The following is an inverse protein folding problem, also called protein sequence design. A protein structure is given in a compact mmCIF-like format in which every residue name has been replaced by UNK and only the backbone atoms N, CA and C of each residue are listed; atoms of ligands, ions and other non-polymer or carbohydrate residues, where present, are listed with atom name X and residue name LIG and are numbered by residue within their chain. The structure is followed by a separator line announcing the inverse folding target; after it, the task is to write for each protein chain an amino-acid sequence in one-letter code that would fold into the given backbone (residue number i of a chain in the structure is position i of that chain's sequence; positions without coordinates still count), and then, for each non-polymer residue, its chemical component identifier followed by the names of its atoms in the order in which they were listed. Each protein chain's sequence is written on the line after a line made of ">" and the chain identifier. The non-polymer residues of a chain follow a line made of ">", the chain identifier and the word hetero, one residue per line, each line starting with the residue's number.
data_IF_411780009168
#
_entry.id   IF_411780009168
#
_cell.length_a   1.000
_cell.length_b   1.000
_cell.length_c   1.000
_cell.angle_alpha   90.00
_cell.angle_beta   90.00
_cell.angle_gamma   90.00
#
_symmetry.space_group_name_H-M   'P 1'
#
loop_
_entity.id
_entity.type
_entity.pdbx_description
1 polymer ?
#
# COMPACT_ATOMS: atom_id res chain seq x y z
N UNK A 1 6.38 65.93 -22.75
CA UNK A 1 6.23 65.03 -21.25
C UNK A 1 6.26 63.74 -21.53
N UNK A 2 5.80 63.04 -22.67
CA UNK A 2 5.52 61.58 -22.61
C UNK A 2 6.50 60.50 -22.89
N UNK A 3 7.63 60.95 -23.33
CA UNK A 3 8.83 60.27 -23.30
C UNK A 3 10.01 59.91 -22.63
N UNK A 4 9.41 60.19 -21.07
CA UNK A 4 9.82 60.39 -19.47
C UNK A 4 9.20 58.97 -19.39
N UNK A 5 7.74 59.09 -19.14
CA UNK A 5 6.59 58.58 -18.79
C UNK A 5 6.91 56.56 -19.11
N UNK A 6 7.44 56.59 -20.53
CA UNK A 6 7.25 55.15 -21.00
C UNK A 6 8.69 54.21 -20.40
N UNK A 7 9.51 55.41 -20.26
CA UNK A 7 10.99 55.09 -20.06
C UNK A 7 10.79 54.37 -18.50
N UNK A 8 10.67 55.66 -17.31
CA UNK A 8 10.38 55.00 -16.56
C UNK A 8 9.32 53.52 -16.03
N UNK A 9 8.25 53.81 -16.81
CA UNK A 9 7.47 52.30 -17.07
C UNK A 9 8.37 51.68 -17.21
N UNK A 10 9.78 51.25 -18.38
CA UNK A 10 10.24 50.05 -18.85
C UNK A 10 11.15 50.10 -17.57
N UNK A 11 11.98 50.77 -16.72
CA UNK A 11 12.67 50.29 -15.83
C UNK A 11 11.99 49.44 -14.90
N UNK A 12 10.71 50.00 -14.18
CA UNK A 12 10.04 49.60 -13.16
C UNK A 12 9.44 48.24 -13.75
N UNK A 13 8.86 48.18 -14.76
CA UNK A 13 8.70 46.36 -15.64
C UNK A 13 10.15 45.83 -15.36
N UNK A 14 10.89 46.09 -16.08
CA UNK A 14 12.54 45.17 -15.55
C UNK A 14 12.88 45.29 -14.24
N UNK A 15 12.56 45.52 -13.00
CA UNK A 15 12.40 45.22 -11.77
C UNK A 15 11.81 43.89 -11.12
N UNK A 16 10.63 44.53 -11.52
CA UNK A 16 9.46 43.60 -11.21
C UNK A 16 9.58 42.57 -11.87
N UNK A 17 10.51 42.03 -12.92
CA UNK A 17 9.98 40.65 -13.71
C UNK A 17 10.81 39.71 -12.92
N UNK A 18 11.82 40.26 -11.95
CA UNK A 18 12.08 38.86 -11.43
C UNK A 18 11.55 38.68 -10.04
N UNK A 19 11.10 39.12 -9.41
CA UNK A 19 9.86 38.69 -7.94
C UNK A 19 8.53 38.37 -8.48
N UNK A 20 8.06 39.14 -10.07
CA UNK A 20 6.68 38.60 -10.88
C UNK A 20 7.53 37.08 -11.17
N UNK A 21 8.52 36.43 -11.42
CA UNK A 21 9.10 35.05 -12.28
C UNK A 21 8.74 34.38 -11.09
N UNK A 22 10.00 34.62 -9.56
CA UNK A 22 9.77 34.03 -8.56
C UNK A 22 8.39 33.73 -7.73
N UNK A 23 7.42 34.58 -7.44
CA UNK A 23 5.84 34.35 -7.37
C UNK A 23 5.21 32.93 -8.42
N UNK A 24 5.76 33.04 -9.64
CA UNK A 24 5.37 32.46 -10.23
C UNK A 24 5.58 30.96 -10.48
N UNK A 25 6.80 30.80 -10.19
CA UNK A 25 7.59 29.57 -9.73
C UNK A 25 6.96 29.09 -8.61
N UNK A 26 7.05 29.54 -7.53
CA UNK A 26 6.58 29.35 -6.28
C UNK A 26 4.94 28.79 -6.35
N UNK A 27 4.20 29.97 -6.66
CA UNK A 27 2.90 28.79 -7.54
C UNK A 27 2.97 27.64 -8.23
N UNK A 28 3.84 27.60 -8.88
CA UNK A 28 3.89 26.25 -9.91
C UNK A 28 4.08 24.65 -9.10
N UNK A 29 5.33 25.39 -8.14
CA UNK A 29 5.76 24.65 -7.49
C UNK A 29 4.82 24.08 -6.32
N UNK A 30 4.00 24.90 -6.15
CA UNK A 30 2.95 24.81 -4.96
C UNK A 30 1.65 24.28 -5.46
N UNK A 31 1.36 24.56 -6.93
CA UNK A 31 -0.06 23.61 -7.32
C UNK A 31 0.48 21.54 -7.53
N UNK A 32 1.97 21.83 -8.20
CA UNK A 32 2.12 20.79 -8.65
C UNK A 32 2.47 20.00 -7.60
N UNK A 33 3.10 20.71 -5.97
CA UNK A 33 3.23 20.01 -5.02
C UNK A 33 1.77 19.43 -4.54
N UNK A 34 0.42 19.82 -4.75
CA UNK A 34 -0.90 19.50 -4.42
C UNK A 34 -1.65 18.44 -5.49
N UNK A 35 -0.84 18.68 -6.90
CA UNK A 35 -1.51 18.17 -8.16
C UNK A 35 -0.64 16.71 -8.52
N UNK A 36 0.25 16.05 -7.73
CA UNK A 36 0.76 15.52 -8.18
C UNK A 36 0.84 14.18 -7.04
N UNK A 37 0.63 13.13 -7.24
CA UNK A 37 -0.04 11.77 -6.65
C UNK A 37 1.04 11.83 -5.20
N UNK A 38 2.06 12.65 -4.67
CA UNK A 38 2.77 12.32 -3.90
C UNK A 38 2.54 13.87 -2.77
N UNK A 39 1.15 14.20 -2.57
CA UNK A 39 0.60 15.29 -1.88
C UNK A 39 1.34 14.52 -0.36
N UNK A 40 1.85 15.33 0.35
CA UNK A 40 2.27 15.11 2.00
C UNK A 40 0.85 14.36 2.67
N UNK A 41 -0.34 15.04 2.21
CA UNK A 41 -1.35 14.00 3.13
C UNK A 41 -1.73 12.98 2.63
N UNK A 42 -1.59 12.45 1.03
CA UNK A 42 -1.23 11.02 0.37
C UNK A 42 -0.13 10.14 1.40
N UNK A 43 0.49 10.75 1.25
CA UNK A 43 2.09 9.64 2.12
C UNK A 43 1.85 9.83 3.71
N UNK A 44 1.16 10.38 4.25
CA UNK A 44 0.53 10.24 5.38
C UNK A 44 -0.77 9.25 5.96
N UNK A 45 -1.38 9.32 5.05
CA UNK A 45 -2.88 8.46 4.71
C UNK A 45 -1.87 6.73 4.67
N UNK A 46 -0.83 6.75 3.30
CA UNK A 46 -0.28 5.88 3.00
C UNK A 46 0.46 5.12 3.93
N UNK A 47 1.33 6.15 4.79
CA UNK A 47 2.20 5.31 5.73
C UNK A 47 1.72 5.05 6.68
N UNK A 48 0.47 5.19 7.73
CA UNK A 48 -0.48 4.70 8.13
C UNK A 48 -1.08 3.20 7.82
N UNK A 49 -1.71 3.44 6.30
CA UNK A 49 -2.04 2.23 6.31
C UNK A 49 -1.13 0.70 6.07
N UNK A 50 0.41 1.24 5.67
CA UNK A 50 1.27 0.16 5.70
C UNK A 50 1.78 -0.06 7.12
N UNK A 51 1.55 0.78 7.86
CA UNK A 51 1.87 0.66 9.33
C UNK A 51 1.24 -0.45 10.04
N UNK A 52 -0.32 -0.26 9.82
CA UNK A 52 -1.63 -1.48 9.66
C UNK A 52 -1.41 -2.68 9.43
N UNK A 53 -0.69 -2.17 7.63
CA UNK A 53 -0.96 -4.08 7.49
C UNK A 53 0.46 -4.34 8.04
N UNK A 54 1.96 -4.04 8.28
CA UNK A 54 2.32 -4.66 9.26
C UNK A 54 2.14 -5.07 10.39
N UNK A 55 1.36 -4.80 11.48
CA UNK A 55 1.08 -5.03 12.37
C UNK A 55 -0.14 -5.93 12.23
N UNK A 56 -0.91 -6.41 11.29
CA UNK A 56 -1.54 -7.74 11.16
C UNK A 56 -0.90 -8.48 10.95
N UNK A 57 0.02 -7.85 9.57
CA UNK A 57 0.50 -9.14 9.42
C UNK A 57 1.92 -9.72 10.87
N UNK A 58 2.25 -9.29 11.19
CA UNK A 58 3.26 -9.40 12.51
C UNK A 58 2.24 -10.37 13.75
N UNK A 59 0.68 -9.95 13.99
CA UNK A 59 0.08 -10.95 14.58
C UNK A 59 -0.47 -12.30 13.98
N UNK A 60 -0.38 -12.40 12.63
CA UNK A 60 -0.74 -13.80 11.69
C UNK A 60 0.55 -14.31 12.15
N UNK A 61 1.72 -13.63 11.62
CA UNK A 61 2.95 -14.35 11.78
C UNK A 61 2.72 -15.06 13.35
N UNK A 62 2.63 -14.62 14.19
CA UNK A 62 2.91 -15.16 15.86
C UNK A 62 1.62 -16.34 16.06
N UNK A 63 0.62 -15.71 15.36
CA UNK A 63 -0.69 -17.29 15.28
C UNK A 63 -0.23 -18.18 14.86
N UNK A 64 0.17 -18.02 13.34
CA UNK A 64 0.96 -19.39 12.52
C UNK A 64 2.18 -20.02 13.54
N UNK A 65 2.73 -19.41 14.35
CA UNK A 65 4.10 -20.15 15.11
C UNK A 65 3.20 -20.58 16.29
N UNK A 66 2.41 -19.85 17.06
CA UNK A 66 1.84 -20.61 17.72
C UNK A 66 0.84 -21.94 17.74
N UNK A 67 0.28 -22.19 16.61
CA UNK A 67 -0.18 -23.07 15.90
C UNK A 67 0.47 -24.10 15.41
N UNK A 68 1.51 -23.75 15.07
CA UNK A 68 2.67 -24.29 14.42
C UNK A 68 3.48 -25.23 15.69
N UNK A 69 3.80 -24.93 16.57
CA UNK A 69 4.21 -25.27 18.03
C UNK A 69 2.97 -26.15 18.61
N UNK A 70 1.73 -25.80 18.43
CA UNK A 70 1.01 -26.82 19.29
C UNK A 70 0.85 -27.73 18.06
N UNK A 71 0.62 -27.60 17.03
CA UNK A 71 0.70 -29.18 15.84
C UNK A 71 2.14 -29.54 16.26
N UNK A 72 3.16 -29.19 16.34
CA UNK A 72 4.27 -29.86 16.10
C UNK A 72 4.42 -30.87 17.87
N UNK A 73 3.62 -30.17 18.74
CA UNK A 73 3.64 -30.96 19.86
C UNK A 73 2.46 -31.91 20.15
N UNK A 74 1.36 -32.23 19.08
CA UNK A 74 0.57 -33.05 18.30
C UNK A 74 1.37 -33.94 17.71
N UNK A 75 2.25 -33.72 17.01
CA UNK A 75 2.85 -34.65 15.98
C UNK A 75 4.05 -35.01 16.46
N UNK A 76 4.42 -35.04 17.36
CA UNK A 76 5.74 -35.34 18.35
C UNK A 76 5.71 -36.98 17.89
N UNK A 77 5.43 -37.85 17.33
CA UNK A 77 5.32 -38.91 17.00
C UNK A 77 6.48 -39.67 15.47
N UNK A 78 5.59 -39.08 14.27
CA UNK A 78 6.05 -38.56 13.45
C UNK A 78 4.55 -38.20 12.38
N UNK A 79 5.11 -37.08 11.40
CA UNK A 79 4.33 -35.93 10.90
C UNK A 79 3.70 -37.76 9.42
N UNK A 80 2.21 -38.32 10.31
CA UNK A 80 1.20 -39.10 9.24
C UNK A 80 1.38 -38.38 8.16
N UNK A 81 1.82 -38.95 7.01
CA UNK A 81 1.46 -38.29 5.08
C UNK A 81 -0.32 -37.98 4.98
N UNK A 82 -0.92 -39.05 5.83
CA UNK A 82 -2.78 -38.53 5.78
C UNK A 82 -2.88 -37.53 6.66
N UNK A 83 -2.22 -36.80 7.79
CA UNK A 83 -2.82 -36.12 8.44
C UNK A 83 -2.41 -34.30 7.58
N UNK A 84 -1.60 -34.55 6.63
CA UNK A 84 -1.64 -33.42 5.73
C UNK A 84 -2.67 -33.48 4.05
N UNK A 85 -3.06 -35.14 4.10
CA UNK A 85 -4.09 -35.10 2.99
C UNK A 85 -5.19 -34.73 3.45
N UNK A 86 -5.71 -34.53 4.41
CA UNK A 86 -6.58 -34.09 5.27
C UNK A 86 -6.57 -32.90 5.54
N UNK A 87 -5.61 -32.10 5.91
CA UNK A 87 -5.39 -30.30 5.78
C UNK A 87 -5.76 -30.05 4.87
N UNK A 88 -5.25 -30.62 3.48
CA UNK A 88 -5.84 -30.08 2.19
C UNK A 88 -6.63 -30.31 1.68
N UNK A 89 -7.30 -31.48 1.82
CA UNK A 89 -8.78 -31.64 1.44
C UNK A 89 -9.73 -30.56 2.52
N UNK A 90 -9.40 -30.64 4.12
CA UNK A 90 -10.68 -29.65 4.74
C UNK A 90 -10.21 -28.21 4.23
N UNK A 91 -8.90 -27.91 4.45
CA UNK A 91 -8.66 -26.41 3.86
C UNK A 91 -8.38 -25.57 2.77
N UNK A 92 -7.96 -26.77 1.51
CA UNK A 92 -8.29 -26.26 0.26
C UNK A 92 -9.29 -27.19 -0.69
N UNK A 93 -9.55 -28.15 -0.46
CA UNK A 93 -10.58 -29.04 -1.02
C UNK A 93 -10.24 -29.56 -2.41
N UNK A 94 -8.71 -30.06 -2.32
CA UNK A 94 -7.98 -30.46 -2.76
C UNK A 94 -8.14 -32.35 -3.26
N UNK A 95 -8.80 -32.99 -4.16
CA UNK A 95 -8.89 -34.21 -4.59
C UNK A 95 -7.96 -34.55 -5.46
N UNK A 96 -7.28 -35.94 -4.93
CA UNK A 96 -6.35 -36.80 -6.24
C UNK A 96 -7.07 -36.92 -7.50
N UNK A 97 -6.38 -37.17 -8.26
CA UNK A 97 -6.52 -37.42 -9.77
C UNK A 97 -7.68 -38.47 -10.04
N UNK A 98 -7.54 -39.82 -9.17
CA UNK A 98 -7.91 -40.78 -9.34
C UNK A 98 -9.33 -40.90 -8.05
N UNK A 99 -10.04 -40.36 -7.45
CA UNK A 99 -10.64 -40.84 -6.24
C UNK A 99 -12.06 -39.61 -6.92
N UNK A 100 -13.23 -40.21 -6.66
CA UNK A 100 -15.00 -39.80 -6.69
C UNK A 100 -15.63 -39.19 -5.76
N UNK A 101 -15.83 -38.17 -5.90
CA UNK A 101 -16.75 -37.62 -5.00
C UNK A 101 -18.38 -37.94 -4.99
N UNK A 102 -18.44 -38.32 -3.84
CA UNK A 102 -19.97 -38.48 -3.65
C UNK A 102 -20.73 -37.65 -2.90
N UNK A 103 -21.70 -37.09 -3.79
CA UNK A 103 -22.47 -36.49 -2.69
C UNK A 103 -24.16 -36.87 -2.02
N UNK A 104 -24.16 -37.14 -0.83
CA UNK A 104 -25.08 -37.70 -0.85
C UNK A 104 -26.77 -36.88 -0.42
N UNK A 105 -27.47 -37.02 -1.01
CA UNK A 105 -29.09 -36.10 -1.04
C UNK A 105 -29.29 -36.32 0.81
N UNK A 106 -29.47 -34.42 1.23
CA UNK A 106 -30.51 -34.42 2.53
C UNK A 106 -31.48 -35.11 2.65
N UNK A 107 -31.61 -36.07 3.60
CA UNK A 107 -33.17 -36.21 3.33
C UNK A 107 -34.30 -34.98 3.81
#
# INVERSE_FOLDING_TARGET
>A
MTSATIRDLKIGLRRAFWPALLIFLLGYIHYHTFSGDRGLIVWYELSSQVEMLQAENARLEATITELETDVRRLSAKQPDRDFLDELARRQLGVVKANETVVYLPKN
#
